data_IF_169921777228
#
_entry.id   IF_169921777228
#
_cell.length_a   1.000
_cell.length_b   1.000
_cell.length_c   1.000
_cell.angle_alpha   90.00
_cell.angle_beta   90.00
_cell.angle_gamma   90.00
#
_symmetry.space_group_name_H-M   'P 1'
#
loop_
_entity.id
_entity.type
_entity.pdbx_description
1 polymer ?
#
# COMPACT_ATOMS: atom_id res chain seq x y z
N UNK A 1 -16.27 6.63 3.70
CA UNK A 1 -17.01 7.68 3.02
C UNK A 1 -16.37 8.46 2.23
N UNK A 2 -17.43 8.96 1.32
CA UNK A 2 -17.05 9.76 0.26
C UNK A 2 -16.41 11.11 0.47
N UNK A 3 -15.27 11.22 -0.55
CA UNK A 3 -14.27 12.70 -0.38
C UNK A 3 -14.94 13.92 -0.65
N UNK A 4 -15.08 14.74 -0.34
CA UNK A 4 -15.31 15.60 -0.60
C UNK A 4 -14.15 17.22 -0.79
N UNK A 5 -14.51 18.02 -1.68
CA UNK A 5 -13.79 19.45 -1.84
C UNK A 5 -13.31 19.91 -1.08
N UNK A 6 -12.12 19.61 -1.01
CA UNK A 6 -11.03 20.55 -0.15
C UNK A 6 -10.06 19.78 1.07
N UNK A 7 -10.72 18.16 0.92
CA UNK A 7 -10.07 17.67 1.70
C UNK A 7 -8.62 16.69 0.66
N UNK A 8 -7.97 16.58 2.01
CA UNK A 8 -6.73 15.43 1.15
C UNK A 8 -6.66 13.86 1.11
N UNK A 9 -6.51 13.29 -0.09
CA UNK A 9 -6.30 11.81 -0.04
C UNK A 9 -4.75 11.13 -0.31
N UNK A 10 -4.55 10.96 1.55
CA UNK A 10 -3.13 10.16 1.62
C UNK A 10 -3.24 8.54 0.92
N UNK A 11 -2.03 8.47 0.41
CA UNK A 11 -1.89 6.65 0.33
C UNK A 11 -0.68 6.17 1.20
N UNK A 12 -1.11 5.28 1.26
CA UNK A 12 0.05 4.65 2.18
C UNK A 12 0.13 3.06 1.44
N UNK A 13 1.18 2.84 1.19
CA UNK A 13 1.31 1.61 0.74
C UNK A 13 2.82 1.25 1.26
N UNK A 14 2.60 -0.25 1.26
CA UNK A 14 3.94 -0.53 2.04
C UNK A 14 3.62 -2.32 1.55
N UNK A 15 5.02 -2.77 0.76
CA UNK A 15 4.95 -4.33 0.17
C UNK A 15 5.68 -5.51 1.34
N UNK A 16 5.00 -6.00 1.34
CA UNK A 16 5.16 -7.11 2.72
C UNK A 16 5.54 -8.53 2.26
N UNK A 17 5.10 -9.07 1.29
CA UNK A 17 5.10 -10.37 0.24
C UNK A 17 6.03 -10.35 -0.81
N UNK A 18 7.15 -10.95 -1.37
CA UNK A 18 8.00 -10.34 -2.30
C UNK A 18 8.36 -11.60 -3.04
N UNK A 19 7.65 -12.06 -4.63
CA UNK A 19 8.11 -13.08 -5.15
C UNK A 19 9.47 -13.03 -5.96
N UNK A 20 9.02 -13.99 -6.82
CA UNK A 20 10.31 -13.68 -7.66
C UNK A 20 10.03 -12.52 -8.56
N UNK A 21 9.00 -11.65 -9.21
CA UNK A 21 8.50 -10.57 -9.97
C UNK A 21 7.49 -10.23 -9.59
N UNK A 22 7.04 -10.54 -8.56
CA UNK A 22 5.66 -10.25 -8.00
C UNK A 22 5.87 -9.48 -6.51
N UNK A 23 4.66 -8.25 -6.53
CA UNK A 23 5.31 -7.85 -4.41
C UNK A 23 3.74 -7.80 -4.47
N UNK A 24 3.41 -8.11 -3.52
CA UNK A 24 2.00 -7.91 -2.40
C UNK A 24 2.13 -6.89 -2.14
N UNK A 25 1.15 -6.05 -2.07
CA UNK A 25 1.35 -4.11 -1.04
C UNK A 25 0.24 -4.15 -0.57
N UNK A 26 0.46 -4.21 0.19
CA UNK A 26 -0.97 -3.44 1.40
C UNK A 26 -0.91 -1.81 1.22
N UNK A 27 -1.97 -1.72 0.60
CA UNK A 27 -2.32 0.19 0.78
C UNK A 27 -3.44 0.35 2.03
N UNK A 28 -3.29 1.08 2.62
CA UNK A 28 -4.06 2.40 3.59
C UNK A 28 -4.41 3.51 2.82
N UNK A 29 -5.64 3.87 2.88
CA UNK A 29 -5.99 5.21 2.50
C UNK A 29 -6.86 5.97 2.95
N UNK A 30 -6.04 7.14 3.43
CA UNK A 30 -6.37 7.97 4.40
C UNK A 30 -6.78 9.61 4.32
N UNK A 31 -8.12 10.28 4.66
CA UNK A 31 -8.80 11.15 4.29
C UNK A 31 -8.21 12.36 5.23
N UNK A 32 -7.66 13.61 4.95
CA UNK A 32 -7.43 14.45 5.60
C UNK A 32 -8.19 16.31 5.45
N UNK A 33 -9.17 16.12 6.91
CA UNK A 33 -9.37 17.73 6.35
C UNK A 33 -8.72 18.53 7.46
N UNK A 34 -8.06 19.41 6.44
CA UNK A 34 -7.00 19.91 7.06
C UNK A 34 -7.56 21.02 7.71
N UNK A 35 -8.45 21.54 7.89
CA UNK A 35 -9.42 23.09 8.14
C UNK A 35 -9.58 22.16 9.91
N UNK A 36 -10.18 21.05 10.32
CA UNK A 36 -10.53 20.88 11.38
C UNK A 36 -9.58 19.64 11.79
N UNK A 37 -8.40 19.18 11.00
CA UNK A 37 -7.10 18.73 12.00
C UNK A 37 -7.73 17.01 12.00
N UNK A 38 -8.95 16.81 11.26
CA UNK A 38 -9.63 15.35 11.42
C UNK A 38 -8.58 14.68 10.18
N UNK A 39 -8.42 13.49 10.93
CA UNK A 39 -7.61 12.15 9.69
C UNK A 39 -8.37 11.26 10.08
N UNK A 40 -9.06 10.41 8.94
CA UNK A 40 -9.59 9.34 8.94
C UNK A 40 -9.20 8.34 8.14
N UNK A 41 -9.15 7.11 8.88
CA UNK A 41 -8.81 5.57 7.54
C UNK A 41 -10.33 5.44 6.89
N UNK A 42 -9.92 5.73 5.35
CA UNK A 42 -11.17 5.64 4.03
C UNK A 42 -11.45 4.38 4.05
N UNK A 43 -10.53 3.11 3.99
CA UNK A 43 -10.40 2.14 3.42
C UNK A 43 -9.14 1.32 3.09
N UNK A 44 -9.15 0.17 3.76
CA UNK A 44 -7.92 -0.76 2.91
C UNK A 44 -7.78 -1.17 2.08
N UNK A 45 -6.88 -1.89 1.07
CA UNK A 45 -7.27 -2.98 -0.16
C UNK A 45 -5.88 -3.66 -0.03
N UNK A 46 -5.48 -4.90 -0.32
CA UNK A 46 -4.29 -5.75 -0.97
C UNK A 46 -4.43 -5.61 -2.14
N UNK A 47 -3.25 -5.43 -2.95
CA UNK A 47 -2.46 -5.39 -4.56
C UNK A 47 -1.68 -6.42 -5.04
N UNK A 48 -1.76 -6.87 -6.09
CA UNK A 48 -0.46 -7.84 -6.53
C UNK A 48 0.55 -6.66 -7.40
N UNK A 49 1.58 -6.52 -7.34
CA UNK A 49 2.02 -5.45 -8.94
C UNK A 49 3.11 -6.71 -9.39
N UNK A 50 3.31 -6.17 -10.63
CA UNK A 50 4.30 -6.94 -11.00
C UNK A 50 5.49 -6.01 -12.19
N UNK A 51 6.18 -6.80 -12.02
CA UNK A 51 7.51 -6.12 -12.58
C UNK A 51 7.43 -6.58 -13.85
N UNK A 52 7.99 -5.67 -15.01
CA UNK A 52 7.57 -5.78 -16.77
C UNK A 52 8.55 -5.21 -17.35
N UNK A 53 8.96 -5.86 -18.35
CA UNK A 53 10.02 -4.88 -19.24
C UNK A 53 9.04 -4.41 -20.40
N UNK A 54 9.99 -3.65 -21.03
CA UNK A 54 9.35 -2.68 -22.26
C UNK A 54 8.46 -3.74 -23.39
N UNK A 55 8.63 -5.23 -23.40
CA UNK A 55 8.42 -6.43 -23.88
C UNK A 55 7.27 -6.86 -23.43
N UNK A 56 6.81 -6.55 -22.35
CA UNK A 56 5.47 -6.86 -21.41
C UNK A 56 6.29 -8.58 -20.70
N UNK A 57 7.44 -8.71 -20.97
CA UNK A 57 7.60 -9.61 -19.65
C UNK A 57 7.93 -9.38 -18.73
N UNK A 58 7.91 -10.87 -17.66
CA UNK A 58 8.12 -10.69 -16.28
C UNK A 58 9.61 -10.40 -15.69
N UNK A 59 9.78 -9.38 -15.44
CA UNK A 59 11.33 -8.89 -14.61
C UNK A 59 11.23 -9.38 -13.70
N UNK A 60 12.56 -9.46 -12.85
CA UNK A 60 13.08 -10.26 -11.59
C UNK A 60 12.54 -9.44 -10.79
N UNK A 61 12.79 -8.93 -9.78
CA UNK A 61 13.08 -8.29 -8.37
C UNK A 61 14.63 -8.27 -7.85
N UNK A 62 15.11 -7.51 -7.61
CA UNK A 62 16.61 -7.57 -7.33
C UNK A 62 16.37 -8.63 -6.10
N UNK A 63 17.64 -9.77 -5.88
CA UNK A 63 17.46 -10.36 -4.41
C UNK A 63 17.30 -9.68 -3.11
N UNK A 64 18.44 -8.64 -3.65
CA UNK A 64 18.34 -8.01 -1.79
C UNK A 64 16.61 -7.53 -1.42
N UNK A 65 15.83 -7.42 -2.81
CA UNK A 65 14.23 -6.80 -2.07
C UNK A 65 13.45 -7.90 -1.75
N UNK A 66 13.74 -8.99 -2.61
CA UNK A 66 13.28 -10.33 -2.58
C UNK A 66 13.27 -10.59 -1.02
N UNK A 67 14.70 -10.64 -0.42
CA UNK A 67 15.17 -10.98 0.79
C UNK A 67 14.19 -10.46 2.12
N UNK A 68 13.58 -9.22 1.61
CA UNK A 68 13.17 -8.00 2.67
C UNK A 68 11.71 -8.38 2.88
N UNK A 69 11.41 -9.15 2.06
CA UNK A 69 9.15 -9.16 1.91
C UNK A 69 8.71 -10.14 3.07
N UNK A 70 9.27 -10.20 4.11
CA UNK A 70 8.63 -11.11 5.25
C UNK A 70 7.89 -9.91 6.39
N UNK A 71 7.60 -9.21 6.49
CA UNK A 71 7.03 -7.76 7.46
C UNK A 71 5.30 -8.00 6.84
N UNK A 72 4.82 -8.85 7.55
CA UNK A 72 3.38 -8.72 8.00
C UNK A 72 3.35 -7.40 8.68
N UNK A 73 2.69 -6.10 8.16
CA UNK A 73 2.01 -5.54 9.20
C UNK A 73 0.95 -5.99 9.75
N UNK A 74 1.59 -6.19 11.38
CA UNK A 74 0.66 -6.22 12.30
C UNK A 74 -0.19 -5.24 11.91
N UNK A 75 -1.64 -6.23 12.23
CA UNK A 75 -2.76 -5.35 12.06
C UNK A 75 -3.22 -4.89 13.55
N UNK A 76 -2.76 -3.71 13.64
CA UNK A 76 -3.05 -2.99 14.72
C UNK A 76 -4.83 -3.10 15.28
N UNK A 77 -4.71 -4.06 16.27
CA UNK A 77 -5.85 -4.26 17.03
C UNK A 77 -6.03 -3.21 17.93
N UNK A 78 -5.75 -2.32 17.98
CA UNK A 78 -6.36 -1.43 19.14
C UNK A 78 -8.12 -1.66 19.19
N UNK A 79 -8.37 -2.34 19.18
CA UNK A 79 -10.17 -1.67 19.73
C UNK A 79 -10.00 -0.72 20.63
N UNK A 80 -10.53 0.67 20.36
CA UNK A 80 -11.00 1.58 20.99
C UNK A 80 -12.19 0.83 21.84
#
# INVERSE_FOLDING_TARGET
KPVRVGECVEFFGEGYHIGKSSITVYIVVKISAALVGETIEAFRYTTVMVSIDSKLKSLPFPIAIQNTGNYCPKTDKNPV
#
